data_IF_249153010983
#
_entry.id   IF_249153010983
#
_cell.length_a   1.000
_cell.length_b   1.000
_cell.length_c   1.000
_cell.angle_alpha   90.00
_cell.angle_beta   90.00
_cell.angle_gamma   90.00
#
_symmetry.space_group_name_H-M   'P 1'
#
loop_
_entity.id
_entity.type
_entity.pdbx_description
1 polymer ?
#
# COMPACT_ATOMS: atom_id res chain seq x y z
N UNK A 1 12.72 11.76 21.22
CA UNK A 1 13.33 11.14 20.27
C UNK A 1 13.15 9.27 20.26
N UNK A 2 12.84 9.41 18.65
CA UNK A 2 12.57 7.81 18.34
C UNK A 2 11.10 8.31 17.35
N UNK A 3 10.76 7.84 15.84
CA UNK A 3 11.64 7.19 14.90
C UNK A 3 11.92 7.86 13.68
N UNK A 4 13.19 8.30 13.41
CA UNK A 4 13.15 9.05 11.94
C UNK A 4 13.60 7.14 11.06
N UNK A 5 12.31 6.60 11.38
CA UNK A 5 12.38 5.48 10.46
C UNK A 5 12.26 5.83 8.92
N UNK A 6 13.68 5.90 8.17
CA UNK A 6 13.97 6.23 7.02
C UNK A 6 13.04 5.57 6.22
N UNK A 7 11.71 6.20 5.80
CA UNK A 7 10.22 5.89 5.64
C UNK A 7 9.82 5.50 4.49
N UNK A 8 10.29 4.01 4.26
CA UNK A 8 10.05 2.78 2.93
C UNK A 8 8.38 3.04 2.95
N UNK A 9 7.59 3.78 3.44
CA UNK A 9 5.95 4.27 3.50
C UNK A 9 6.02 4.85 2.22
N UNK A 10 7.08 5.21 1.40
CA UNK A 10 7.32 6.79 0.09
C UNK A 10 7.07 5.31 -0.61
N UNK A 11 6.99 4.05 -0.85
CA UNK A 11 7.02 3.01 -1.73
C UNK A 11 5.40 2.59 -1.60
N UNK A 12 5.03 2.48 -0.30
CA UNK A 12 3.43 2.09 -0.12
C UNK A 12 2.31 3.10 -0.84
N UNK A 13 2.91 4.48 0.02
CA UNK A 13 2.40 5.71 -0.42
C UNK A 13 2.35 5.59 -2.14
N UNK A 14 3.36 5.23 -2.84
CA UNK A 14 2.76 5.96 -3.98
C UNK A 14 1.60 4.59 -4.85
N UNK A 15 1.46 3.81 -4.39
CA UNK A 15 -0.09 3.02 -4.32
C UNK A 15 -1.29 3.42 -3.59
N UNK A 16 -1.59 4.37 -2.88
CA UNK A 16 -2.57 5.43 -2.57
C UNK A 16 -3.27 5.26 -3.52
N UNK A 17 -4.89 5.35 -3.87
CA UNK A 17 -5.43 5.78 -4.79
C UNK A 17 -5.41 6.99 -4.88
N UNK A 18 -5.12 7.97 -4.21
CA UNK A 18 -4.74 9.46 -4.17
C UNK A 18 -3.22 9.30 -4.90
N UNK A 19 -2.31 8.72 -5.29
CA UNK A 19 -0.96 9.16 -5.68
C UNK A 19 -1.22 8.99 -7.03
N UNK A 20 -1.38 10.64 -7.87
CA UNK A 20 -1.03 10.77 -9.38
C UNK A 20 0.14 9.72 -10.16
N UNK A 21 0.60 8.94 -9.74
CA UNK A 21 1.66 7.99 -10.09
C UNK A 21 1.26 6.57 -9.85
N UNK A 22 0.07 6.12 -9.36
CA UNK A 22 -0.51 4.88 -9.80
C UNK A 22 -1.15 5.15 -11.08
N UNK A 23 -0.49 4.15 -12.16
CA UNK A 23 -1.37 4.30 -13.27
C UNK A 23 -2.68 3.80 -13.51
N UNK A 24 -3.77 3.95 -12.70
CA UNK A 24 -5.21 4.12 -12.64
C UNK A 24 -5.91 2.78 -12.69
N UNK A 25 -4.64 1.38 -12.19
CA UNK A 25 -5.47 0.24 -12.14
C UNK A 25 -5.74 -0.86 -11.36
N UNK A 26 -4.67 -0.13 -10.24
CA UNK A 26 -4.76 -0.67 -8.73
C UNK A 26 -5.43 0.37 -7.62
N UNK A 27 -6.34 0.01 -6.80
CA UNK A 27 -6.38 0.90 -5.97
C UNK A 27 -7.32 0.09 -4.55
N UNK A 28 -6.65 -0.10 -3.47
CA UNK A 28 -7.83 -0.52 -2.26
C UNK A 28 -8.06 0.10 -1.56
N UNK A 29 -9.73 0.23 -0.99
CA UNK A 29 -9.69 1.33 0.23
C UNK A 29 -9.06 0.62 1.51
N UNK A 30 -9.13 -0.49 1.63
CA UNK A 30 -8.53 -1.36 3.18
C UNK A 30 -6.98 -0.47 2.94
N UNK A 31 -5.93 -0.74 1.61
CA UNK A 31 -4.86 -0.13 1.61
C UNK A 31 -4.71 1.42 2.13
N UNK A 32 -5.38 1.71 1.25
CA UNK A 32 -5.78 3.51 1.96
C UNK A 32 -5.67 4.07 3.27
N UNK A 33 -6.83 2.56 3.65
CA UNK A 33 -7.24 3.16 5.05
C UNK A 33 -6.06 2.76 6.11
N UNK A 34 -5.53 1.71 5.98
CA UNK A 34 -3.91 1.25 6.58
C UNK A 34 -3.22 2.19 6.87
N UNK A 35 -2.82 2.52 5.35
CA UNK A 35 -1.44 3.86 5.16
C UNK A 35 -1.98 5.43 6.00
N UNK A 36 -3.36 5.37 5.66
CA UNK A 36 -3.76 7.00 6.48
C UNK A 36 -3.79 6.25 8.10
N UNK A 37 -3.82 5.13 9.01
CA UNK A 37 -3.71 5.25 10.25
C UNK A 37 -2.27 5.16 10.70
N UNK A 38 -1.93 4.66 9.62
CA UNK A 38 0.21 4.79 10.16
C UNK A 38 0.57 6.13 10.09
N UNK A 39 -0.19 6.31 9.50
CA UNK A 39 0.18 7.96 9.18
C UNK A 39 -0.83 8.94 10.49
N UNK A 40 -1.73 8.64 11.19
CA UNK A 40 -2.80 9.53 11.61
C UNK A 40 -2.29 9.06 13.43
N UNK A 41 -4.05 7.83 13.09
CA UNK A 41 -4.39 7.39 14.56
C UNK A 41 -3.03 6.95 14.81
N UNK A 42 -2.19 5.76 14.24
CA UNK A 42 -0.79 5.00 15.11
C UNK A 42 0.36 5.39 14.62
N UNK A 43 0.76 6.83 13.99
CA UNK A 43 1.68 7.63 14.23
C UNK A 43 2.62 7.67 15.37
N UNK A 44 1.98 7.70 16.26
CA UNK A 44 3.15 8.16 17.80
C UNK A 44 3.25 6.13 18.52
N UNK A 45 2.81 5.44 17.94
CA UNK A 45 2.86 3.98 18.78
C UNK A 45 2.98 3.32 17.66
N UNK A 46 4.44 2.87 17.58
CA UNK A 46 5.07 2.33 16.55
C UNK A 46 5.18 0.53 15.91
N UNK A 47 4.56 0.29 17.27
CA UNK A 47 4.16 -1.15 16.92
C UNK A 47 3.02 -1.12 16.44
N UNK A 48 2.20 -0.45 16.42
CA UNK A 48 0.72 -0.38 15.76
C UNK A 48 1.31 0.03 14.42
N UNK A 49 1.81 0.89 13.97
CA UNK A 49 2.38 1.54 12.86
C UNK A 49 2.60 0.61 12.15
N UNK A 50 3.72 0.11 13.05
CA UNK A 50 4.19 -1.29 11.53
C UNK A 50 3.66 -2.53 11.36
N UNK A 51 2.90 -2.55 12.54
CA UNK A 51 1.57 -3.91 12.05
C UNK A 51 0.57 -3.17 10.85
N UNK A 52 -0.13 -2.11 10.87
CA UNK A 52 -0.47 -1.09 10.06
C UNK A 52 0.17 -1.30 8.15
N UNK A 53 1.42 -1.12 8.72
CA UNK A 53 1.91 -1.24 7.49
C UNK A 53 2.42 -2.53 6.62
N UNK A 54 2.83 -3.14 7.58
CA UNK A 54 3.21 -5.02 7.31
C UNK A 54 1.87 -5.49 6.42
N UNK A 55 0.86 -5.04 6.99
CA UNK A 55 -0.80 -5.52 6.77
C UNK A 55 -0.98 -4.92 5.72
N UNK A 56 -0.71 -3.44 4.82
CA UNK A 56 -0.75 -2.69 3.66
C UNK A 56 0.44 -3.41 2.95
N UNK A 57 1.43 -3.53 3.09
CA UNK A 57 2.60 -4.32 1.94
C UNK A 57 1.73 -5.95 1.99
N UNK A 58 1.44 -7.06 2.76
CA UNK A 58 0.96 -8.04 2.47
C UNK A 58 -0.24 -8.01 1.40
N UNK A 59 -1.14 -6.90 1.75
CA UNK A 59 -2.72 -6.58 1.03
C UNK A 59 -2.27 -6.54 -0.57
N UNK A 60 -1.09 -5.15 -0.73
CA UNK A 60 -0.61 -5.40 -2.17
C UNK A 60 0.17 -6.06 -2.74
N UNK A 61 1.00 -6.63 -2.30
CA UNK A 61 1.68 -8.19 -2.44
C UNK A 61 0.45 -9.29 -3.02
N UNK A 62 -0.30 -9.45 -1.99
CA UNK A 62 -1.64 -10.53 -2.60
C UNK A 62 -2.00 -9.99 -4.14
N UNK A 63 -2.65 -8.42 -3.61
CA UNK A 63 -3.44 -8.52 -4.94
C UNK A 63 -2.33 -8.28 -6.17
N UNK A 64 -1.51 -7.25 -6.12
CA UNK A 64 -0.78 -7.41 -7.10
C UNK A 64 -0.23 -8.90 -7.76
N UNK A 65 -0.17 -9.61 -6.42
CA UNK A 65 0.31 -11.17 -7.44
C UNK A 65 -0.86 -11.89 -8.08
N UNK A 66 -1.74 -11.42 -7.74
CA UNK A 66 -3.10 -11.93 -8.44
C UNK A 66 -3.45 -11.15 -9.46
N UNK A 67 -3.20 -9.85 -9.57
CA UNK A 67 -3.05 -8.90 -11.28
C UNK A 67 -1.71 -9.51 -11.78
N UNK A 68 -0.92 -9.94 -11.55
CA UNK A 68 0.15 -10.40 -12.19
C UNK A 68 -0.40 -11.63 -13.39
N UNK A 69 -0.63 -12.44 -12.15
CA UNK A 69 -1.48 -13.73 -12.91
C UNK A 69 -2.93 -13.27 -13.71
N UNK A 70 -3.60 -12.30 -13.56
CA UNK A 70 -4.56 -11.68 -14.15
C UNK A 70 -4.09 -11.22 -15.14
N UNK A 71 -3.36 -11.94 -16.10
CA UNK A 71 -3.01 -10.90 -17.73
C UNK A 71 -4.50 -11.57 -18.18
N UNK A 72 -5.15 -10.97 -18.71
CA UNK A 72 -6.30 -10.98 -20.18
C UNK A 72 -5.01 -10.92 -21.16
N UNK A 73 -4.84 -12.15 -21.35
CA UNK A 73 -4.58 -12.31 -23.05
C UNK A 73 -5.37 -11.79 -23.59
N UNK A 74 -5.10 -10.48 -24.30
CA UNK A 74 -6.08 -9.73 -25.12
C UNK A 74 -5.40 -10.35 -26.21
N UNK A 75 -5.82 -11.97 -26.61
CA UNK A 75 -5.65 -11.85 -28.36
C UNK A 75 -6.83 -11.46 -29.11
N UNK A 76 -5.87 -10.24 -29.24
CA UNK A 76 -6.55 -9.58 -30.57
C UNK A 76 -5.97 -9.83 -31.68
N UNK A 77 -7.37 -10.58 -32.19
CA UNK A 77 -7.54 -10.96 -33.65
C UNK A 77 -6.32 -11.95 -34.04
#
# INVERSE_FOLDING_TARGET
MGADFQDAISFLNLFTTESTYTFGKWGNTQYDELIAKSKTTDANDATKRWKDLTQASDLLLDETAIALLYQPSTVTM
#
